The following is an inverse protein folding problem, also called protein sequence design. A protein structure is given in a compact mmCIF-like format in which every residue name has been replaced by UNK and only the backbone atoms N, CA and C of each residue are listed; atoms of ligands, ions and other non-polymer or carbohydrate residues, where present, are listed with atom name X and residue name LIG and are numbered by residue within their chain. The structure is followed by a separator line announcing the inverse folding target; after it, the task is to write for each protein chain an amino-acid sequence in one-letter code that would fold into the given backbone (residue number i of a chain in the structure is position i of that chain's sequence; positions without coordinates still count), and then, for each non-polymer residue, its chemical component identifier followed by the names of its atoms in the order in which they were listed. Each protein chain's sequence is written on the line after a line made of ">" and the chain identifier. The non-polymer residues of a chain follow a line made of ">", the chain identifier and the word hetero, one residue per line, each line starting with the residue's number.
data_IF_432761075120
#
_entry.id   IF_432761075120
#
_cell.length_a   1.000
_cell.length_b   1.000
_cell.length_c   1.000
_cell.angle_alpha   90.00
_cell.angle_beta   90.00
_cell.angle_gamma   90.00
#
_symmetry.space_group_name_H-M   'P 1'
#
loop_
_entity.id
_entity.type
_entity.pdbx_description
1 polymer ?
#
# COMPACT_ATOMS: atom_id res chain seq x y z
N UNK A 1 26.98 4.23 8.09
CA UNK A 1 25.75 4.19 9.26
C UNK A 1 25.32 5.49 10.18
N UNK A 2 26.15 6.77 10.21
CA UNK A 2 25.52 7.77 10.82
C UNK A 2 24.73 8.82 10.03
N UNK A 3 24.96 8.66 8.69
CA UNK A 3 24.28 9.30 7.68
C UNK A 3 23.25 8.80 7.64
N UNK A 4 23.23 7.51 7.00
CA UNK A 4 21.42 6.66 6.76
C UNK A 4 20.68 6.92 7.56
N UNK A 5 21.18 6.80 9.22
CA UNK A 5 20.12 7.38 10.38
C UNK A 5 19.79 8.97 10.22
N UNK A 6 20.15 9.24 10.03
CA UNK A 6 20.09 10.91 9.97
C UNK A 6 18.70 11.03 8.75
N UNK A 7 19.47 10.64 7.42
CA UNK A 7 18.79 10.84 6.22
C UNK A 7 17.25 10.43 6.50
N UNK A 8 17.30 8.91 7.20
CA UNK A 8 15.90 7.85 7.49
C UNK A 8 14.79 9.07 8.54
N UNK A 9 15.63 9.24 9.59
CA UNK A 9 15.18 10.14 10.75
C UNK A 9 14.37 11.41 9.55
N UNK A 10 15.45 11.75 9.01
CA UNK A 10 14.31 13.29 8.13
C UNK A 10 13.53 12.59 7.07
N UNK A 11 13.97 11.99 6.54
CA UNK A 11 12.58 11.33 5.40
C UNK A 11 11.44 11.08 6.41
N UNK A 12 11.68 10.07 7.01
CA UNK A 12 10.11 9.72 8.04
C UNK A 12 9.64 11.01 8.71
N UNK A 13 10.34 11.94 9.21
CA UNK A 13 9.38 12.79 9.46
C UNK A 13 8.61 14.04 8.77
N UNK A 14 9.67 14.11 7.37
CA UNK A 14 8.85 14.92 5.80
C UNK A 14 8.08 13.45 5.81
N UNK A 15 8.14 12.20 5.64
CA UNK A 15 6.77 11.07 5.28
C UNK A 15 5.65 11.45 6.40
N UNK A 16 5.94 11.74 7.58
CA UNK A 16 4.65 12.38 8.30
C UNK A 16 3.89 13.49 8.11
N UNK A 17 4.53 14.75 7.78
CA UNK A 17 4.52 15.91 7.01
C UNK A 17 3.17 15.52 5.81
N UNK A 18 3.94 14.76 5.00
CA UNK A 18 3.36 14.42 3.69
C UNK A 18 2.18 13.69 3.98
N UNK A 19 2.16 12.38 4.74
CA UNK A 19 0.99 11.65 4.93
C UNK A 19 -0.10 12.19 5.18
N UNK A 20 0.28 13.10 6.63
CA UNK A 20 -0.81 14.18 7.34
C UNK A 20 -1.47 15.20 6.62
N UNK A 21 -0.63 15.73 5.11
CA UNK A 21 -1.44 16.62 4.24
C UNK A 21 -2.33 15.67 3.31
N UNK A 22 -1.41 14.60 2.79
CA UNK A 22 -2.84 13.53 2.12
C UNK A 22 -3.87 13.24 2.16
N UNK A 23 -3.96 12.52 3.71
CA UNK A 23 -4.77 12.59 4.06
C UNK A 23 -5.83 13.72 4.04
N UNK A 24 -5.32 14.94 4.33
CA UNK A 24 -6.46 15.83 4.72
C UNK A 24 -6.67 16.52 3.47
N UNK A 25 -5.89 16.38 2.48
CA UNK A 25 -6.41 16.81 0.83
C UNK A 25 -7.63 15.74 -0.13
N UNK A 26 -7.20 14.40 1.08
CA UNK A 26 -8.02 13.41 0.26
C UNK A 26 -10.17 14.48 0.96
N UNK A 27 -9.84 14.76 1.57
CA UNK A 27 -11.26 15.61 1.83
C UNK A 27 -11.86 16.15 0.82
N UNK A 28 -10.74 16.31 -0.36
CA UNK A 28 -11.23 17.20 -1.72
C UNK A 28 -12.02 16.17 -2.46
N UNK A 29 -11.45 14.94 -2.23
CA UNK A 29 -11.73 13.76 -3.43
C UNK A 29 -13.43 13.15 -3.00
N UNK A 30 -13.95 13.25 -3.89
CA UNK A 30 -15.26 12.26 -4.02
C UNK A 30 -14.74 10.84 -3.63
N UNK A 31 -15.62 9.63 -2.62
CA UNK A 31 -15.81 8.58 -2.75
C UNK A 31 -16.76 7.95 -3.97
N UNK A 32 -16.35 6.73 -3.98
CA UNK A 32 -17.64 6.33 -5.02
C UNK A 32 -18.78 6.41 -5.17
N UNK A 33 -19.74 6.52 -3.86
CA UNK A 33 -20.56 6.95 -3.79
C UNK A 33 -20.71 8.38 -3.86
N UNK A 34 -20.08 9.31 -4.10
CA UNK A 34 -19.88 10.70 -4.67
C UNK A 34 -19.96 11.81 -3.48
N UNK A 35 -19.89 11.21 -2.20
CA UNK A 35 -19.61 11.61 -1.24
C UNK A 35 -17.95 12.35 -1.10
N UNK A 36 -17.79 13.28 0.06
CA UNK A 36 -16.25 13.41 0.39
C UNK A 36 -15.71 12.50 1.65
N UNK A 37 -14.18 12.32 1.27
CA UNK A 37 -13.89 11.95 2.18
C UNK A 37 -13.96 12.85 3.52
N UNK A 38 -13.65 12.08 5.22
CA UNK A 38 -14.05 12.97 6.40
C UNK A 38 -13.04 12.25 7.20
N UNK A 39 -12.23 12.54 7.61
CA UNK A 39 -11.05 12.31 8.21
C UNK A 39 -11.29 13.33 9.88
N UNK A 40 -10.88 12.57 11.06
CA UNK A 40 -11.18 13.29 12.32
C UNK A 40 -9.33 13.75 12.74
N UNK A 41 -9.56 14.43 13.44
CA UNK A 41 -7.48 14.72 13.99
C UNK A 41 -6.38 13.61 14.43
N UNK A 42 -7.61 12.55 14.82
CA UNK A 42 -6.88 11.43 15.18
C UNK A 42 -6.78 10.93 14.48
N UNK A 43 -7.60 10.48 13.36
CA UNK A 43 -6.97 9.84 11.69
C UNK A 43 -6.07 10.20 10.94
N UNK A 44 -5.81 11.84 11.07
CA UNK A 44 -4.94 12.35 10.57
C UNK A 44 -3.24 12.24 11.46
N UNK A 45 -3.38 12.04 12.38
CA UNK A 45 -2.41 12.13 13.34
C UNK A 45 -2.09 10.40 13.31
N UNK A 46 -2.91 9.50 13.26
CA UNK A 46 -2.39 8.01 12.80
C UNK A 46 -2.11 8.41 11.22
N UNK A 47 -2.29 8.49 10.32
CA UNK A 47 -1.70 8.45 9.15
C UNK A 47 -0.26 9.11 9.32
N UNK A 48 -0.28 10.28 9.73
CA UNK A 48 1.23 10.33 9.74
C UNK A 48 2.11 10.08 10.71
N UNK A 49 1.76 9.17 11.75
CA UNK A 49 2.91 8.30 12.13
C UNK A 49 2.70 7.22 11.87
N UNK A 50 1.94 6.42 11.09
CA UNK A 50 2.15 5.32 10.45
C UNK A 50 2.51 5.53 8.90
N UNK A 51 2.87 6.54 8.26
CA UNK A 51 3.91 6.82 7.24
C UNK A 51 5.18 7.01 7.74
N UNK A 52 5.26 7.69 8.69
CA UNK A 52 6.74 7.89 9.53
C UNK A 52 7.15 6.28 9.64
N UNK A 53 6.34 5.61 10.22
CA UNK A 53 7.05 4.00 10.66
C UNK A 53 7.55 3.49 9.28
N UNK A 54 6.24 3.31 8.31
CA UNK A 54 6.41 2.49 7.30
C UNK A 54 7.83 3.08 6.34
N UNK A 55 7.79 4.64 6.24
CA UNK A 55 9.00 5.27 5.74
C UNK A 55 9.99 4.52 6.38
N UNK A 56 10.13 4.61 7.55
CA UNK A 56 11.35 4.33 7.95
C UNK A 56 11.92 3.16 7.74
N UNK A 57 10.94 2.19 7.97
CA UNK A 57 11.40 0.67 7.52
C UNK A 57 12.14 0.65 5.88
N UNK A 58 10.80 1.44 5.11
CA UNK A 58 11.15 1.63 3.32
C UNK A 58 13.02 1.96 3.20
N UNK A 59 12.99 3.01 3.97
CA UNK A 59 14.14 4.30 3.72
C UNK A 59 15.72 3.06 4.18
N UNK A 60 15.76 1.88 5.35
CA UNK A 60 17.04 1.57 5.13
C UNK A 60 16.91 0.29 4.39
N UNK A 61 15.94 0.30 3.24
CA UNK A 61 16.36 -1.04 2.53
C UNK A 61 16.99 -0.55 1.25
N UNK A 62 17.11 0.79 1.16
CA UNK A 62 17.07 1.96 -0.51
C UNK A 62 18.53 1.95 -0.61
N UNK A 63 18.84 1.43 -1.59
CA UNK A 63 20.10 1.39 -1.49
C UNK A 63 21.11 3.46 -1.96
N UNK A 64 19.83 3.64 -2.86
CA UNK A 64 20.26 5.20 -2.74
C UNK A 64 19.25 6.48 -2.34
N UNK A 65 20.39 7.60 -2.05
CA UNK A 65 19.47 8.61 -1.62
C UNK A 65 17.96 9.09 -2.53
N UNK A 66 17.80 8.97 -3.61
CA UNK A 66 17.01 9.30 -4.53
C UNK A 66 16.08 8.24 -4.33
N UNK A 67 16.01 6.92 -4.47
CA UNK A 67 15.27 6.13 -4.18
C UNK A 67 14.44 6.14 -2.41
N UNK A 68 15.82 6.56 -1.38
CA UNK A 68 14.78 6.58 -0.30
C UNK A 68 13.67 7.78 -0.33
N UNK A 69 13.46 8.72 -1.05
CA UNK A 69 12.86 9.84 -1.36
C UNK A 69 11.90 9.60 -1.85
N UNK A 70 11.57 8.43 -3.00
CA UNK A 70 10.59 7.94 -3.84
C UNK A 70 9.86 7.01 -2.67
N UNK A 71 10.64 6.22 -2.00
CA UNK A 71 10.15 5.22 -0.75
C UNK A 71 9.25 5.65 -0.16
N UNK A 72 9.62 6.74 1.00
CA UNK A 72 9.09 7.77 1.77
C UNK A 72 7.94 8.03 1.16
N UNK A 73 8.13 8.84 0.34
CA UNK A 73 6.54 9.06 -0.73
C UNK A 73 5.75 8.09 -1.06
N UNK A 74 5.79 6.86 -1.51
CA UNK A 74 5.34 5.78 -1.33
C UNK A 74 4.92 5.19 -0.32
N UNK A 75 5.30 5.16 0.81
CA UNK A 75 5.08 5.16 2.39
C UNK A 75 3.52 6.11 3.18
N UNK A 76 3.96 7.25 2.73
CA UNK A 76 3.28 8.00 3.05
C UNK A 76 1.61 7.53 2.21
N UNK A 77 1.69 7.23 1.39
CA UNK A 77 0.44 7.14 0.17
C UNK A 77 0.39 5.53 0.18
N UNK A 78 0.73 4.73 0.97
CA UNK A 78 0.60 3.48 1.91
C UNK A 78 -0.25 3.61 2.98
N UNK A 79 -0.14 4.69 3.71
CA UNK A 79 -0.46 4.86 4.96
C UNK A 79 -1.59 5.66 4.98
N UNK A 80 -1.98 6.00 3.83
CA UNK A 80 -3.34 6.75 3.61
C UNK A 80 -4.42 6.43 2.97
N UNK A 81 -3.69 5.03 1.65
CA UNK A 81 -4.99 4.09 1.36
C UNK A 81 -5.17 3.22 2.42
N UNK A 82 -4.19 3.08 3.06
CA UNK A 82 -4.90 2.03 4.23
C UNK A 82 -5.80 2.43 5.52
N UNK A 83 -5.62 3.63 5.30
CA UNK A 83 -6.77 4.38 6.63
C UNK A 83 -7.79 4.56 5.72
N UNK A 84 -7.94 5.11 4.27
CA UNK A 84 -8.97 5.70 3.46
C UNK A 84 -9.62 4.01 3.93
N UNK A 85 -9.08 3.28 3.23
CA UNK A 85 -9.62 1.48 3.55
C UNK A 85 -10.64 1.47 4.21
N UNK A 86 -9.75 1.19 5.50
CA UNK A 86 -10.23 0.99 6.95
C UNK A 86 -11.57 1.79 7.08
N UNK A 87 -11.61 2.75 6.42
CA UNK A 87 -12.91 3.33 6.49
C UNK A 87 -14.34 4.14 6.00
N UNK A 88 -13.59 3.19 4.50
CA UNK A 88 -14.98 3.40 3.58
C UNK A 88 -14.69 2.07 3.11
N UNK A 89 -13.95 1.38 3.17
CA UNK A 89 -13.64 -0.05 2.41
C UNK A 89 -13.51 0.17 0.88
N UNK A 90 -12.74 1.12 0.33
CA UNK A 90 -12.61 1.29 -0.97
C UNK A 90 -11.42 2.00 -1.26
N UNK A 91 -10.25 2.25 -2.41
CA UNK A 91 -8.91 2.83 -2.30
C UNK A 91 -9.14 3.58 -3.43
N UNK A 92 -8.75 4.81 -3.07
CA UNK A 92 -9.04 6.24 -4.22
C UNK A 92 -8.31 6.18 -5.30
N UNK A 93 -8.77 5.97 -6.51
CA UNK A 93 -8.42 5.72 -7.82
C UNK A 93 -7.07 7.38 -8.13
N UNK A 94 -7.04 8.70 -6.99
CA UNK A 94 -6.44 9.40 -7.50
C UNK A 94 -5.14 8.95 -6.46
N UNK A 95 -4.85 8.68 -5.99
CA UNK A 95 -3.63 7.83 -5.01
C UNK A 95 -3.00 6.93 -5.70
N UNK A 96 -4.46 6.11 -6.07
CA UNK A 96 -3.48 4.65 -7.05
C UNK A 96 -2.43 5.03 -7.69
N UNK A 97 -3.05 6.50 -9.07
CA UNK A 97 -2.19 6.82 -10.05
C UNK A 97 -0.87 7.27 -9.30
N UNK A 98 -1.19 8.00 -8.44
CA UNK A 98 0.07 8.65 -7.81
C UNK A 98 0.97 7.56 -7.75
N UNK A 99 0.25 6.60 -6.67
CA UNK A 99 1.64 5.13 -6.44
C UNK A 99 2.22 4.57 -7.35
N UNK A 100 1.17 4.35 -8.74
CA UNK A 100 1.68 4.07 -10.22
C UNK A 100 2.85 4.90 -10.38
N UNK A 101 2.70 5.82 -10.57
CA UNK A 101 3.92 7.12 -11.05
C UNK A 101 5.40 6.64 -10.23
N UNK A 102 5.17 6.63 -8.93
CA UNK A 102 6.17 6.92 -7.65
C UNK A 102 6.80 4.98 -8.01
N UNK A 103 5.97 3.61 -7.98
CA UNK A 103 6.46 2.84 -8.56
C UNK A 103 7.20 2.87 -9.32
N UNK A 104 6.47 2.92 -10.51
CA UNK A 104 7.53 3.01 -12.14
C UNK A 104 8.66 3.90 -11.87
N UNK A 105 8.65 5.07 -11.14
CA UNK A 105 10.04 5.68 -10.86
C UNK A 105 11.02 5.24 -9.85
N UNK A 106 10.48 4.66 -9.21
CA UNK A 106 11.64 4.03 -8.26
C UNK A 106 12.35 2.75 -9.00
N UNK A 107 11.65 2.02 -10.02
CA UNK A 107 11.96 1.13 -10.59
C UNK A 107 12.66 1.33 -11.47
N UNK A 108 12.67 2.73 -11.87
CA UNK A 108 13.55 3.10 -12.91
C UNK A 108 14.69 3.63 -12.35
N UNK A 109 14.85 4.38 -11.04
CA UNK A 109 16.27 4.33 -10.78
C UNK A 109 16.95 3.72 -9.44
N UNK A 110 16.16 2.46 -9.30
CA UNK A 110 16.80 1.39 -8.90
C UNK A 110 17.65 0.41 -9.69
N UNK A 111 17.16 0.58 -11.44
CA UNK A 111 17.72 -0.10 -12.53
C UNK A 111 17.96 -1.63 -12.20
N UNK A 112 16.93 -1.67 -12.02
CA UNK A 112 17.53 -3.86 -11.38
C UNK A 112 17.59 -4.60 -12.59
N UNK A 113 18.78 -5.42 -12.50
CA UNK A 113 19.10 -6.10 -13.01
C UNK A 113 18.31 -7.17 -13.94
N UNK A 114 16.94 -7.54 -13.71
CA UNK A 114 15.84 -7.86 -14.36
C UNK A 114 14.63 -7.58 -14.10
N UNK A 115 14.80 -6.37 -15.13
CA UNK A 115 13.24 -5.83 -15.44
C UNK A 115 12.26 -6.89 -15.61
N UNK A 116 12.72 -7.85 -16.15
CA UNK A 116 11.62 -9.02 -16.55
C UNK A 116 10.83 -9.46 -15.63
N UNK A 117 11.81 -10.04 -14.20
CA UNK A 117 11.21 -10.89 -13.57
C UNK A 117 10.09 -9.60 -12.59
N UNK A 118 10.34 -8.47 -12.31
CA UNK A 118 9.37 -7.15 -11.72
C UNK A 118 7.93 -7.15 -12.91
N UNK A 119 8.71 -6.91 -14.64
CA UNK A 119 6.90 -7.29 -14.96
C UNK A 119 6.37 -8.35 -14.97
N UNK A 120 7.18 -9.56 -15.17
CA UNK A 120 5.91 -10.95 -15.38
C UNK A 120 5.50 -11.12 -13.50
N UNK A 121 6.17 -10.74 -12.86
CA UNK A 121 5.37 -10.82 -11.54
C UNK A 121 4.54 -10.03 -11.13
N UNK A 122 4.29 -8.23 -12.02
CA UNK A 122 2.97 -7.43 -11.86
C UNK A 122 2.12 -8.53 -12.98
N UNK A 123 2.71 -8.93 -14.05
CA UNK A 123 1.89 -9.20 -14.96
C UNK A 123 0.80 -10.49 -13.91
N UNK A 124 1.58 -11.99 -13.47
CA UNK A 124 0.64 -12.01 -13.18
C UNK A 124 -0.34 -11.60 -11.70
N UNK A 125 0.61 -11.24 -11.39
CA UNK A 125 -0.66 -10.89 -10.14
C UNK A 125 -1.62 -10.25 -10.42
N UNK A 126 -1.65 -8.96 -11.37
CA UNK A 126 -2.85 -8.19 -11.46
C UNK A 126 -3.64 -9.17 -12.56
N UNK A 127 -2.92 -10.34 -13.49
CA UNK A 127 -4.14 -10.94 -13.66
C UNK A 127 -4.80 -11.91 -13.11
N UNK A 128 -4.15 -12.72 -11.94
CA UNK A 128 -4.57 -13.34 -10.92
C UNK A 128 -6.07 -12.74 -10.18
N UNK A 129 -5.59 -11.26 -9.66
CA UNK A 129 -6.53 -10.55 -8.62
C UNK A 129 -8.05 -10.46 -9.88
N UNK A 130 -7.54 -9.77 -11.01
CA UNK A 130 -8.49 -9.98 -11.99
C UNK A 130 -9.15 -10.92 -12.35
N UNK A 131 -8.79 -11.99 -12.56
CA UNK A 131 -9.55 -13.02 -12.27
C UNK A 131 -10.41 -13.58 -11.45
N UNK A 132 -9.42 -13.33 -10.31
CA UNK A 132 -10.72 -13.31 -8.87
C UNK A 132 -12.03 -12.50 -8.88
N UNK A 133 -11.74 -11.54 -9.50
CA UNK A 133 -12.52 -9.95 -9.32
C UNK A 133 -13.37 -10.61 -9.97
N UNK A 134 -13.23 -10.75 -11.35
CA UNK A 134 -14.11 -10.97 -12.82
C UNK A 134 -15.32 -12.30 -12.00
N UNK A 135 -14.28 -13.47 -11.09
CA UNK A 135 -15.12 -14.85 -11.65
C UNK A 135 -15.94 -15.24 -9.87
N UNK A 136 -15.12 -14.81 -9.03
CA UNK A 136 -15.32 -15.26 -8.10
C UNK A 136 -15.77 -14.47 -7.11
N UNK A 137 -15.72 -13.07 -7.14
CA UNK A 137 -16.43 -12.22 -6.07
C UNK A 137 -16.05 -12.12 -4.70
N UNK A 138 -16.20 -10.81 -4.42
CA UNK A 138 -16.02 -10.69 -2.81
C UNK A 138 -14.31 -9.72 -3.05
N UNK A 139 -13.56 -9.48 -4.07
CA UNK A 139 -12.32 -8.38 -4.21
C UNK A 139 -13.28 -7.41 -4.67
N UNK A 140 -12.71 -6.20 -3.75
CA UNK A 140 -12.72 -4.77 -4.59
C UNK A 140 -12.37 -4.64 -5.43
N UNK A 141 -12.62 -4.05 -6.63
CA UNK A 141 -12.16 -3.08 -8.42
C UNK A 141 -10.79 -2.71 -7.25
N UNK A 142 -11.19 -1.98 -6.43
CA UNK A 142 -10.07 -0.93 -5.75
C UNK A 142 -8.73 -1.40 -5.72
N UNK A 143 -8.66 -2.64 -5.24
CA UNK A 143 -7.77 -3.77 -4.56
C UNK A 143 -7.05 -3.98 -6.47
N UNK A 144 -7.71 -4.35 -7.14
CA UNK A 144 -6.99 -4.82 -8.66
C UNK A 144 -6.11 -3.50 -9.06
N UNK A 145 -6.65 -2.45 -8.96
CA UNK A 145 -6.20 -1.12 -9.34
C UNK A 145 -4.78 -0.43 -8.12
N UNK A 146 -5.17 -1.26 -7.44
CA UNK A 146 -3.58 -0.87 -6.00
C UNK A 146 -2.73 -2.16 -6.70
N UNK A 147 -3.46 -3.07 -7.32
CA UNK A 147 -2.32 -4.06 -7.28
C UNK A 147 -1.43 -3.43 -8.89
N UNK A 148 -2.04 -2.85 -9.85
CA UNK A 148 -1.61 -2.83 -10.69
C UNK A 148 -0.53 -1.55 -11.20
N UNK A 149 -0.89 -0.19 -9.65
CA UNK A 149 -0.18 0.28 -9.16
C UNK A 149 0.93 0.33 -8.66
N UNK A 150 1.30 -0.88 -8.00
CA UNK A 150 2.33 -1.64 -7.20
C UNK A 150 3.12 -2.55 -7.10
N UNK A 151 2.45 -3.61 -7.88
CA UNK A 151 3.11 -4.90 -8.32
C UNK A 151 4.26 -5.32 -9.31
N UNK A 152 4.62 -3.59 -9.70
CA UNK A 152 6.21 -3.65 -10.14
C UNK A 152 6.81 -3.90 -8.83
N UNK A 153 6.98 -3.53 -7.86
CA UNK A 153 7.87 -3.35 -6.65
C UNK A 153 8.31 -4.53 -6.36
N UNK A 154 7.39 -5.87 -6.73
CA UNK A 154 7.43 -7.02 -6.83
C UNK A 154 8.43 -7.65 -7.67
N UNK A 155 9.65 -8.39 -7.43
CA UNK A 155 10.36 -9.50 -8.03
C UNK A 155 9.69 -10.87 -7.85
N UNK A 156 9.67 -11.61 -8.99
CA UNK A 156 9.36 -13.17 -9.17
C UNK A 156 9.35 -14.23 -7.95
N UNK A 157 10.41 -14.18 -7.13
CA UNK A 157 11.03 -14.66 -5.94
C UNK A 157 10.03 -14.19 -4.58
N UNK A 158 9.45 -12.51 -4.62
CA UNK A 158 9.02 -12.22 -3.50
C UNK A 158 7.27 -12.52 -3.72
N UNK A 159 7.01 -12.86 -5.08
CA UNK A 159 5.30 -12.75 -5.56
C UNK A 159 4.98 -14.12 -4.34
N UNK A 160 5.57 -15.10 -4.40
CA UNK A 160 4.75 -16.51 -3.90
C UNK A 160 4.86 -15.79 -2.14
N UNK A 161 5.88 -15.04 -1.43
CA UNK A 161 6.01 -14.96 -0.23
C UNK A 161 4.87 -13.59 0.02
N UNK A 162 4.96 -12.86 -1.13
CA UNK A 162 3.78 -11.49 -0.77
C UNK A 162 2.36 -12.09 -1.16
N UNK A 163 2.14 -13.26 -2.17
CA UNK A 163 0.48 -13.88 -1.93
C UNK A 163 0.35 -14.69 -0.39
N UNK A 164 1.14 -15.52 0.17
CA UNK A 164 1.09 -16.34 1.12
C UNK A 164 0.94 -15.09 2.47
N UNK A 165 1.38 -14.19 2.45
CA UNK A 165 1.45 -13.38 3.68
C UNK A 165 0.61 -12.58 3.63
N UNK A 166 -0.48 -11.67 2.63
CA UNK A 166 -1.78 -11.06 2.32
C UNK A 166 -2.26 -12.01 2.78
N UNK A 167 -2.62 -13.08 1.78
CA UNK A 167 -3.54 -13.84 2.01
C UNK A 167 -3.99 -14.38 3.66
N UNK A 168 -2.66 -15.16 4.11
CA UNK A 168 -2.65 -15.35 5.30
C UNK A 168 -3.09 -15.24 6.47
N UNK A 169 -2.41 -13.72 6.07
CA UNK A 169 -2.56 -12.24 7.37
C UNK A 169 -4.70 -11.79 7.03
N UNK A 170 -5.16 -11.95 6.04
CA UNK A 170 -6.35 -11.77 5.45
C UNK A 170 -7.59 -12.81 5.99
N UNK A 171 -6.89 -13.87 5.86
CA UNK A 171 -7.77 -15.00 6.71
C UNK A 171 -7.75 -15.05 8.09
N UNK A 172 -6.96 -14.91 8.90
CA UNK A 172 -6.37 -14.48 10.52
C UNK A 172 -7.47 -13.61 11.05
N UNK A 173 -7.77 -12.40 10.14
CA UNK A 173 -8.30 -11.27 10.60
C UNK A 173 -9.82 -11.76 9.80
N UNK A 174 -10.28 -11.92 9.02
CA UNK A 174 -11.74 -12.49 8.79
C UNK A 174 -12.21 -13.46 10.39
N UNK A 175 -11.43 -14.76 10.44
CA UNK A 175 -11.43 -15.57 11.31
C UNK A 175 -11.81 -15.08 12.49
N UNK A 176 -11.01 -13.68 13.25
CA UNK A 176 -11.19 -12.96 14.20
C UNK A 176 -12.70 -12.23 14.40
N UNK A 177 -12.30 -11.74 12.91
CA UNK A 177 -14.03 -11.08 13.12
C UNK A 177 -15.41 -11.83 13.23
N UNK A 178 -15.12 -13.02 12.64
CA UNK A 178 -16.61 -14.05 12.91
C UNK A 178 -16.39 -14.67 14.26
N UNK A 179 -15.08 -14.95 15.32
CA UNK A 179 -15.41 -15.44 16.32
C UNK A 179 -15.55 -13.95 17.74
N UNK A 180 -15.09 -12.82 17.12
CA UNK A 180 -14.85 -11.94 18.28
C UNK A 180 -16.45 -11.09 18.04
N UNK A 181 -16.62 -10.87 16.88
CA UNK A 181 -17.95 -9.84 16.34
C UNK A 181 -19.00 -10.55 15.98
N UNK A 182 -19.06 -11.94 16.24
CA UNK A 182 -19.94 -13.06 15.66
C UNK A 182 -20.63 -12.72 14.11
N UNK A 183 -20.14 -12.03 13.29
CA UNK A 183 -20.16 -11.88 12.15
C UNK A 183 -20.20 -13.10 11.23
N UNK A 184 -21.09 -13.13 10.23
CA UNK A 184 -21.06 -14.22 9.14
C UNK A 184 -19.85 -14.50 7.90
N UNK A 185 -19.88 -15.51 7.75
CA UNK A 185 -18.95 -15.86 6.48
C UNK A 185 -19.08 -14.46 5.25
N UNK A 186 -20.44 -14.05 5.05
CA UNK A 186 -20.33 -12.92 4.03
C UNK A 186 -20.10 -11.45 4.38
N UNK A 187 -19.49 -11.20 5.41
CA UNK A 187 -19.47 -10.03 6.07
C UNK A 187 -17.90 -9.31 5.23
N UNK A 188 -18.35 -8.17 4.64
CA UNK A 188 -16.85 -7.80 3.83
C UNK A 188 -16.37 -7.01 4.87
N UNK A 189 -15.04 -6.70 4.49
CA UNK A 189 -14.00 -6.06 5.32
C UNK A 189 -13.14 -5.43 4.10
N UNK A 190 -12.28 -4.73 4.65
CA UNK A 190 -11.57 -3.84 4.39
C UNK A 190 -9.88 -4.68 3.67
N UNK A 191 -10.10 -4.88 2.33
CA UNK A 191 -8.64 -5.71 1.90
C UNK A 191 -7.54 -5.35 1.41
N UNK A 192 -7.43 -3.94 0.91
CA UNK A 192 -6.17 -3.20 0.93
C UNK A 192 -5.29 -3.24 1.94
N UNK A 193 -5.59 -3.07 3.24
CA UNK A 193 -5.02 -3.31 4.32
C UNK A 193 -3.96 -4.21 4.36
N UNK A 194 -4.25 -5.58 4.21
CA UNK A 194 -3.31 -6.69 4.03
C UNK A 194 -2.63 -6.68 2.49
N UNK A 195 -2.70 -6.32 1.32
CA UNK A 195 -2.02 -5.57 0.43
C UNK A 195 -0.67 -4.97 0.77
N UNK A 196 -0.91 -3.41 1.19
CA UNK A 196 0.19 -3.36 1.98
C UNK A 196 0.45 -3.51 2.99
N UNK A 197 0.19 -4.44 4.10
CA UNK A 197 0.98 -5.28 4.91
C UNK A 197 1.93 -5.98 4.10
N UNK A 198 1.24 -7.02 3.26
CA UNK A 198 2.56 -7.81 2.41
C UNK A 198 3.09 -7.54 1.99
N UNK A 199 3.19 -6.30 1.19
CA UNK A 199 4.33 -5.40 0.55
C UNK A 199 5.51 -4.66 1.17
N UNK A 200 5.24 -4.12 2.52
CA UNK A 200 5.91 -4.02 3.27
C UNK A 200 6.70 -5.40 4.06
N UNK A 201 6.06 -6.09 4.38
CA UNK A 201 6.68 -7.34 4.97
C UNK A 201 7.39 -8.21 4.04
N UNK A 202 7.29 -8.18 2.88
CA UNK A 202 7.85 -8.55 1.49
C UNK A 202 9.44 -7.95 1.46
N UNK A 203 9.39 -6.58 1.77
CA UNK A 203 10.16 -5.49 1.13
C UNK A 203 9.88 -5.23 -0.51
N UNK A 204 10.02 -4.19 -0.58
CA UNK A 204 10.30 -3.15 -1.88
C UNK A 204 11.73 -3.81 -2.46
N UNK A 205 11.70 -4.69 -3.33
CA UNK A 205 12.64 -5.70 -4.02
C UNK A 205 13.86 -4.66 -4.86
#
# INVERSE_FOLDING_TARGET
>A
MKEQVIIAILLSALSALFGGWLIHYSETIKTEEGELYRFSKRWKGFVALLSAGISAYLVFTASHWVGAVVLAGIASLFATQFAIDLKYMELANEWNLLLGILSVAYLVIKQPESLKAHLLAWLILVVLFFLWWAFLGGLGFGDVKFLLATGFLLTMDQLLVYLATTLFIAVIFGLLLMIVKKKGLKTEFAFGPFLIIGMIIVGIG
#
